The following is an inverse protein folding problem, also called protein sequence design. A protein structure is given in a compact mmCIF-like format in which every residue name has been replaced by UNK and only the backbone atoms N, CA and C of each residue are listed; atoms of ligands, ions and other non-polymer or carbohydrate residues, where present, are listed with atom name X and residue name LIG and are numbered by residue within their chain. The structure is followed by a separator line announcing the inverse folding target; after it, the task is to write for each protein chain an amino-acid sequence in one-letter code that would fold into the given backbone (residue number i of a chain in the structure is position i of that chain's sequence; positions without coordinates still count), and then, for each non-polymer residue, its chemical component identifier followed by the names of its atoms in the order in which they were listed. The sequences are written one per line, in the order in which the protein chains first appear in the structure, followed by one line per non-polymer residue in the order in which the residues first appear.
data_IF_544777648063
#
_entry.id   IF_544777648063
#
_cell.length_a   1.000
_cell.length_b   1.000
_cell.length_c   1.000
_cell.angle_alpha   90.00
_cell.angle_beta   90.00
_cell.angle_gamma   90.00
#
_symmetry.space_group_name_H-M   'P 1'
#
loop_
_entity.id
_entity.type
_entity.pdbx_description
1 polymer ?
#
# COMPACT_ATOMS: atom_id res chain seq x y z
N UNK A 1 8.14 -30.44 12.16
CA UNK A 1 7.14 -29.46 11.33
C UNK A 1 7.32 -28.99 10.22
N UNK A 2 7.04 -29.25 8.44
CA UNK A 2 7.51 -28.53 7.61
C UNK A 2 7.08 -26.69 7.73
N UNK A 3 7.87 -25.96 7.93
CA UNK A 3 7.25 -24.30 8.17
C UNK A 3 6.63 -23.69 7.06
N UNK A 4 5.41 -23.45 7.35
CA UNK A 4 4.39 -23.20 6.32
C UNK A 4 5.36 -22.04 5.37
N UNK A 5 5.12 -21.83 4.02
CA UNK A 5 5.47 -20.88 3.29
C UNK A 5 4.74 -19.23 3.37
N UNK A 6 5.15 -18.64 3.96
CA UNK A 6 4.33 -17.20 3.78
C UNK A 6 4.45 -16.55 2.44
N UNK A 7 3.01 -16.10 1.77
CA UNK A 7 3.39 -16.40 0.34
C UNK A 7 2.37 -15.00 0.44
N UNK A 8 1.54 -14.72 1.52
CA UNK A 8 0.39 -13.45 1.45
C UNK A 8 1.04 -11.89 2.35
N UNK A 9 0.98 -11.07 1.71
CA UNK A 9 1.21 -9.54 2.12
C UNK A 9 -0.08 -8.99 2.14
N UNK A 10 -0.49 -8.30 3.22
CA UNK A 10 -1.80 -7.37 3.92
C UNK A 10 -1.56 -6.22 3.92
N UNK A 11 -1.93 -5.11 3.25
CA UNK A 11 -1.56 -3.90 3.59
C UNK A 11 -2.94 -2.95 3.89
N UNK A 12 -2.80 -2.44 5.02
CA UNK A 12 -3.82 -1.62 5.54
C UNK A 12 -3.83 -0.59 5.04
N UNK A 13 -4.66 0.39 4.44
CA UNK A 13 -4.42 1.63 2.86
C UNK A 13 -5.64 2.25 3.20
N UNK A 14 -7.08 1.79 4.20
CA UNK A 14 -7.97 2.58 4.34
C UNK A 14 -7.89 3.51 5.48
N UNK A 15 -6.81 4.13 5.28
CA UNK A 15 -6.43 5.82 6.48
C UNK A 15 -6.94 6.85 6.18
N UNK A 16 -7.37 7.78 6.83
CA UNK A 16 -8.01 9.24 6.68
C UNK A 16 -6.44 10.22 6.36
N UNK A 17 -5.07 9.52 7.07
CA UNK A 17 -4.21 10.97 6.93
C UNK A 17 -3.96 12.20 7.24
N UNK A 18 -4.95 12.22 8.61
CA UNK A 18 -5.47 13.45 9.13
C UNK A 18 -3.99 14.44 9.77
N UNK A 19 -2.62 13.82 9.98
CA UNK A 19 -1.76 13.72 10.20
C UNK A 19 -0.90 14.85 9.86
N UNK A 20 -1.48 14.67 8.11
CA UNK A 20 -0.62 15.44 6.87
C UNK A 20 -1.99 16.35 6.32
N UNK A 21 -2.77 16.72 6.76
CA UNK A 21 -3.17 17.84 5.88
C UNK A 21 -2.57 19.09 5.98
N UNK A 22 -2.59 19.69 4.76
CA UNK A 22 -3.99 19.55 4.13
C UNK A 22 -3.36 18.58 2.79
N UNK A 23 -2.53 18.18 2.74
CA UNK A 23 -1.55 17.01 1.45
C UNK A 23 -2.32 16.05 1.71
N UNK A 24 -3.43 15.49 2.20
CA UNK A 24 -3.97 14.09 1.96
C UNK A 24 -5.32 14.39 2.03
N UNK A 25 -5.75 15.49 2.15
CA UNK A 25 -7.32 15.42 2.36
C UNK A 25 -7.88 15.42 0.52
N UNK A 26 -7.07 15.11 -0.53
CA UNK A 26 -7.93 14.87 -1.64
C UNK A 26 -6.94 13.92 -1.97
N UNK A 27 -5.75 13.72 -1.58
CA UNK A 27 -4.55 12.45 -1.68
C UNK A 27 -4.55 11.28 -0.93
N UNK A 28 -4.91 10.04 -0.99
CA UNK A 28 -4.35 8.81 -0.47
C UNK A 28 -2.80 9.48 0.24
N UNK A 29 -2.95 9.03 1.70
CA UNK A 29 -1.34 9.41 2.52
C UNK A 29 0.07 7.95 1.71
N UNK A 30 -0.82 7.19 1.55
CA UNK A 30 -0.01 6.01 0.72
C UNK A 30 0.46 6.29 -0.56
N UNK A 31 -0.37 7.28 -1.42
CA UNK A 31 0.02 7.64 -2.40
C UNK A 31 1.17 9.14 -2.49
N UNK A 32 1.47 9.41 -1.34
CA UNK A 32 2.41 10.42 -1.26
C UNK A 32 4.22 9.71 -1.70
N UNK A 33 4.87 10.88 -2.43
CA UNK A 33 5.92 10.19 -3.22
C UNK A 33 6.84 10.11 -2.02
N UNK A 34 7.59 9.82 -2.28
CA UNK A 34 9.40 9.57 -1.65
C UNK A 34 10.02 9.82 -2.74
N UNK A 35 10.81 11.10 -2.83
CA UNK A 35 11.50 11.20 -4.17
C UNK A 35 10.52 11.09 -5.57
N UNK A 36 10.72 10.09 -6.36
CA UNK A 36 10.17 9.69 -7.34
C UNK A 36 9.08 8.46 -7.01
N UNK A 37 8.43 7.17 -6.17
CA UNK A 37 7.52 6.65 -6.35
C UNK A 37 6.87 6.89 -4.93
N UNK A 38 5.49 6.15 -5.12
CA UNK A 38 4.61 6.41 -4.05
C UNK A 38 4.76 5.73 -2.41
N UNK A 39 4.74 5.88 -1.23
CA UNK A 39 5.05 5.08 -0.44
C UNK A 39 4.37 3.43 -0.45
N UNK A 40 3.55 3.67 -1.01
CA UNK A 40 2.65 1.91 -1.21
C UNK A 40 3.74 1.57 -2.08
N UNK A 41 4.45 1.84 -3.27
CA UNK A 41 5.25 1.23 -3.68
C UNK A 41 6.55 0.37 -3.13
N UNK A 42 6.97 1.11 -2.49
CA UNK A 42 7.88 0.71 -1.87
C UNK A 42 7.26 -0.74 -0.52
N UNK A 43 6.48 -0.49 -0.07
CA UNK A 43 6.34 -1.86 0.83
C UNK A 43 5.25 -2.86 -0.32
N UNK A 44 5.32 -2.59 -1.42
CA UNK A 44 5.04 -3.93 -2.55
C UNK A 44 6.61 -4.56 -2.62
N UNK A 45 7.07 -3.74 -3.15
CA UNK A 45 8.10 -3.75 -3.40
C UNK A 45 8.99 -4.83 -2.45
N UNK A 46 8.87 -4.56 -1.30
CA UNK A 46 9.79 -4.99 -0.04
C UNK A 46 9.28 -6.14 0.02
N UNK A 47 7.40 -6.39 -0.12
CA UNK A 47 6.94 -7.55 0.17
C UNK A 47 6.99 -8.89 -0.73
N UNK A 48 7.23 -8.38 -2.02
CA UNK A 48 7.82 -9.07 -3.20
C UNK A 48 9.03 -9.64 -3.07
N UNK A 49 10.21 -8.54 -2.81
CA UNK A 49 11.77 -9.42 -2.15
C UNK A 49 11.66 -10.19 -1.47
N UNK A 50 10.60 -9.91 -0.27
CA UNK A 50 10.71 -11.34 0.61
C UNK A 50 9.84 -12.34 0.33
N UNK A 51 9.08 -12.58 -1.19
CA UNK A 51 9.06 -14.06 -1.06
C UNK A 51 6.77 -13.71 -1.42
N UNK A 52 6.34 -12.95 -0.93
CA UNK A 52 4.43 -12.87 -1.30
C UNK A 52 4.58 -12.67 -2.53
N UNK A 53 3.80 -13.62 -2.68
CA UNK A 53 3.06 -13.53 -4.25
C UNK A 53 1.62 -13.32 -4.35
N UNK A 54 0.91 -12.72 -3.06
CA UNK A 54 -0.72 -12.54 -2.88
C UNK A 54 -0.62 -11.04 -2.06
N UNK A 55 -0.80 -10.26 -3.07
CA UNK A 55 -0.78 -9.07 -2.24
C UNK A 55 -1.91 -8.20 -1.94
N UNK A 56 -2.87 -8.23 -0.49
CA UNK A 56 -4.07 -8.06 -0.31
C UNK A 56 -4.30 -6.57 0.14
N UNK A 57 -4.95 -5.60 -0.70
CA UNK A 57 -5.12 -3.76 0.41
C UNK A 57 -6.37 -4.43 0.78
N UNK A 58 -6.43 -3.54 1.91
CA UNK A 58 -7.73 -3.09 2.60
C UNK A 58 -7.69 -1.85 2.90
N UNK A 59 -8.95 -1.65 2.03
CA UNK A 59 -8.72 0.18 1.55
C UNK A 59 -10.12 0.63 1.83
N UNK A 60 -10.70 1.68 1.35
CA UNK A 60 -12.00 2.50 1.78
C UNK A 60 -12.35 2.99 0.09
N UNK A 61 -13.55 4.04 0.42
CA UNK A 61 -14.17 4.26 -0.83
C UNK A 61 -13.57 5.28 -1.62
N UNK A 62 -12.73 6.20 -1.08
CA UNK A 62 -12.06 7.34 -1.65
C UNK A 62 -10.85 6.78 -1.97
N UNK A 63 -10.55 5.67 -2.12
CA UNK A 63 -8.86 4.82 -2.08
C UNK A 63 -8.82 4.86 -3.74
N UNK A 64 -9.40 5.03 -4.08
CA UNK A 64 -9.19 4.60 -5.98
C UNK A 64 -8.25 4.47 -6.76
N UNK A 65 -7.37 5.66 -6.12
CA UNK A 65 -5.78 6.10 -6.77
C UNK A 65 -4.83 4.91 -6.50
N UNK A 66 -4.92 4.06 -5.34
CA UNK A 66 -4.16 3.11 -4.90
C UNK A 66 -4.40 1.80 -6.08
N UNK A 67 -5.97 1.97 -6.18
CA UNK A 67 -6.08 0.25 -7.32
C UNK A 67 -5.61 0.66 -8.78
N UNK A 68 -5.55 2.23 -9.60
CA UNK A 68 -5.15 2.78 -10.64
C UNK A 68 -3.70 2.93 -10.61
N UNK A 69 -2.66 3.16 -9.57
CA UNK A 69 -1.69 2.41 -9.72
C UNK A 69 -1.08 1.28 -9.69
N UNK A 70 -1.47 0.41 -9.73
CA UNK A 70 -1.18 -0.79 -9.73
C UNK A 70 -2.22 -1.95 -10.63
N UNK A 71 -3.21 -1.58 -11.22
CA UNK A 71 -3.85 -1.65 -12.45
C UNK A 71 -2.72 -1.70 -14.03
#
# INVERSE_FOLDING_TARGET
MAKTAITTAVFPVAGRGTRFLPATKASAKEMLPVVDKPLIQYAVEEAVQAGARRLVFVTGASKRAIEDHFD
#
